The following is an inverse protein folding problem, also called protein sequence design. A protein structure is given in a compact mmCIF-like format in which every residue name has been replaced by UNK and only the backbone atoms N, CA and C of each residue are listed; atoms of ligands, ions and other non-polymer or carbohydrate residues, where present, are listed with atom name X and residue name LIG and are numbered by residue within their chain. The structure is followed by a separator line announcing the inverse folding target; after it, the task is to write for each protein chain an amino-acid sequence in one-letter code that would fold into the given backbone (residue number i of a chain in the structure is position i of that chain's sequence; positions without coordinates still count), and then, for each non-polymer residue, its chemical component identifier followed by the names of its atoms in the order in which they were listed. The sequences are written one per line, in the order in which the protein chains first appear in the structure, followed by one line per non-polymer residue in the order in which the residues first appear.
data_IF_604953703005
#
_entry.id   IF_604953703005
#
_cell.length_a   1.000
_cell.length_b   1.000
_cell.length_c   1.000
_cell.angle_alpha   90.00
_cell.angle_beta   90.00
_cell.angle_gamma   90.00
#
_symmetry.space_group_name_H-M   'P 1'
#
loop_
_entity.id
_entity.type
_entity.pdbx_description
1 polymer ?
#
# COMPACT_ATOMS: atom_id res chain seq x y z
N UNK A 1 -21.87 -49.18 -4.36
CA UNK A 1 -22.61 -47.74 -4.45
C UNK A 1 -21.95 -46.51 -3.83
N UNK A 2 -21.15 -45.89 -3.94
CA UNK A 2 -20.78 -45.17 -2.38
C UNK A 2 -21.83 -44.47 -2.39
N UNK A 3 -21.95 -43.62 -1.15
CA UNK A 3 -23.33 -43.08 -0.53
C UNK A 3 -22.84 -41.60 -0.89
N UNK A 4 -23.21 -40.49 -1.69
CA UNK A 4 -22.64 -38.96 -1.47
C UNK A 4 -23.18 -38.76 0.03
N UNK A 5 -22.63 -38.12 0.44
CA UNK A 5 -23.05 -37.00 1.57
C UNK A 5 -23.66 -35.38 0.45
N UNK A 6 -24.85 -35.35 1.49
CA UNK A 6 -25.73 -34.22 0.96
C UNK A 6 -24.55 -32.59 1.31
N UNK A 7 -24.80 -32.01 0.50
CA UNK A 7 -23.97 -30.83 0.44
C UNK A 7 -24.35 -29.72 1.99
N UNK A 8 -23.73 -29.17 2.68
CA UNK A 8 -24.73 -28.54 3.68
C UNK A 8 -24.83 -27.14 3.14
N UNK A 9 -25.72 -27.13 3.86
CA UNK A 9 -26.27 -25.40 3.12
C UNK A 9 -25.61 -24.49 3.69
N UNK A 10 -24.86 -23.51 2.62
CA UNK A 10 -24.04 -21.99 3.34
C UNK A 10 -25.16 -21.54 3.65
N UNK A 11 -25.09 -21.35 4.78
CA UNK A 11 -25.98 -20.01 5.02
C UNK A 11 -25.96 -18.45 4.41
N UNK A 12 -26.94 -17.59 4.00
CA UNK A 12 -26.56 -16.58 3.72
C UNK A 12 -25.71 -15.49 4.69
N UNK A 13 -25.00 -15.18 4.45
CA UNK A 13 -24.29 -13.85 4.94
C UNK A 13 -24.96 -13.26 5.50
N UNK A 14 -25.42 -12.97 7.02
CA UNK A 14 -26.11 -11.45 7.04
C UNK A 14 -26.01 -10.48 6.68
N UNK A 15 -26.87 -9.49 5.60
CA UNK A 15 -26.44 -8.19 5.08
C UNK A 15 -26.70 -7.21 6.39
N UNK A 16 -25.50 -6.96 7.03
CA UNK A 16 -25.90 -6.02 8.34
C UNK A 16 -25.68 -4.69 7.18
N UNK A 17 -26.92 -3.54 7.36
CA UNK A 17 -27.35 -2.20 6.88
C UNK A 17 -26.02 -1.51 7.23
N UNK A 18 -24.90 -0.76 6.37
CA UNK A 18 -23.96 -0.63 6.95
C UNK A 18 -24.75 0.59 7.81
N UNK A 19 -25.57 1.53 7.78
CA UNK A 19 -26.28 2.60 8.64
C UNK A 19 -25.33 2.11 10.23
N UNK A 20 -26.20 0.61 10.74
CA UNK A 20 -25.80 -0.36 12.49
C UNK A 20 -24.13 0.22 12.31
N UNK A 21 -23.43 -0.02 11.72
CA UNK A 21 -21.87 0.22 12.24
C UNK A 21 -21.18 1.81 11.79
N UNK A 22 -22.02 2.38 10.99
CA UNK A 22 -20.94 3.73 10.76
C UNK A 22 -21.45 4.80 12.19
N UNK A 23 -22.34 4.74 12.30
CA UNK A 23 -22.66 5.31 14.00
C UNK A 23 -21.52 5.33 14.82
N UNK A 24 -21.38 3.83 15.15
CA UNK A 24 -20.34 3.56 16.23
C UNK A 24 -18.95 3.46 16.47
N UNK A 25 -18.73 3.44 15.05
CA UNK A 25 -17.21 3.39 14.77
C UNK A 25 -16.99 5.29 14.28
N UNK A 26 -17.71 6.13 14.15
CA UNK A 26 -17.18 7.48 13.61
C UNK A 26 -17.51 8.37 15.15
N UNK A 27 -18.54 8.12 15.87
CA UNK A 27 -18.20 8.16 17.18
C UNK A 27 -17.00 8.04 18.29
N UNK A 28 -17.08 6.55 17.86
CA UNK A 28 -15.18 5.92 18.89
C UNK A 28 -13.98 6.98 18.15
N UNK A 29 -13.76 6.92 16.80
CA UNK A 29 -12.73 7.90 16.01
C UNK A 29 -12.86 8.88 16.74
N UNK A 30 -14.21 9.99 16.99
CA UNK A 30 -14.17 11.07 17.36
C UNK A 30 -13.24 11.25 18.56
N UNK A 31 -13.62 10.43 19.48
CA UNK A 31 -13.10 10.53 20.85
C UNK A 31 -11.36 9.93 21.12
N UNK A 32 -11.29 9.47 20.05
CA UNK A 32 -9.87 8.47 20.17
C UNK A 32 -8.75 8.12 18.68
N UNK A 33 -9.17 8.92 17.86
CA UNK A 33 -8.66 9.39 17.36
C UNK A 33 -6.68 10.10 17.61
N UNK A 34 -5.77 9.67 17.14
CA UNK A 34 -4.43 9.45 17.25
C UNK A 34 -4.60 10.78 16.64
N UNK A 35 -3.88 12.25 17.23
CA UNK A 35 -3.06 13.23 16.67
C UNK A 35 -2.35 12.89 15.72
N UNK A 36 -2.55 13.02 14.51
CA UNK A 36 -1.10 12.83 13.70
C UNK A 36 -0.78 13.88 12.62
N UNK A 37 0.33 14.22 12.15
CA UNK A 37 0.29 15.30 11.19
C UNK A 37 -0.26 15.50 10.10
N UNK A 38 -0.20 14.17 9.21
CA UNK A 38 -0.72 14.02 8.13
C UNK A 38 -2.36 13.49 8.03
N UNK A 39 -3.21 13.93 9.04
CA UNK A 39 -4.51 13.82 9.54
C UNK A 39 -5.12 15.21 9.90
N UNK A 40 -4.44 16.14 10.28
CA UNK A 40 -4.89 17.27 10.72
C UNK A 40 -5.09 18.07 9.48
N UNK A 41 -6.48 19.14 10.05
CA UNK A 41 -6.98 20.63 8.86
C UNK A 41 -5.76 20.93 8.32
N UNK A 42 -5.49 20.92 6.62
CA UNK A 42 -4.79 22.09 5.92
C UNK A 42 -3.47 21.07 5.88
N UNK A 43 -3.14 19.48 5.58
CA UNK A 43 -2.53 18.98 5.37
C UNK A 43 -2.81 18.64 3.84
N UNK A 44 -1.48 18.89 2.97
CA UNK A 44 -1.83 19.08 1.85
C UNK A 44 -2.04 17.44 1.25
N UNK A 45 -2.25 17.99 -0.22
CA UNK A 45 -1.81 16.03 -0.90
C UNK A 45 -0.80 15.42 -0.92
N UNK A 46 0.57 16.48 -1.22
CA UNK A 46 1.51 16.06 -0.66
C UNK A 46 1.32 15.50 0.53
N UNK A 47 1.13 16.51 1.63
CA UNK A 47 1.33 15.71 2.73
C UNK A 47 0.78 14.53 2.49
N UNK A 48 -0.28 14.21 2.47
CA UNK A 48 -0.93 13.18 2.56
C UNK A 48 -0.08 11.69 1.44
N UNK A 49 0.09 11.90 0.60
CA UNK A 49 1.23 11.00 -0.14
C UNK A 49 2.30 10.64 0.42
N UNK A 50 3.32 11.24 0.91
CA UNK A 50 4.48 11.13 1.78
C UNK A 50 4.05 10.30 2.81
N UNK A 51 3.07 10.32 3.71
CA UNK A 51 2.94 9.96 4.91
C UNK A 51 2.52 8.24 4.47
N UNK A 52 1.54 8.34 3.63
CA UNK A 52 1.29 6.68 3.17
C UNK A 52 2.14 6.10 2.46
N UNK A 53 3.07 6.69 2.09
CA UNK A 53 4.12 5.96 1.20
C UNK A 53 5.61 5.63 2.16
N UNK A 54 5.32 6.43 3.62
CA UNK A 54 6.32 6.08 4.57
C UNK A 54 5.31 5.20 5.40
N UNK A 55 4.12 5.10 5.91
CA UNK A 55 3.44 3.97 6.25
C UNK A 55 3.22 2.73 5.73
N UNK A 56 3.72 2.38 4.86
CA UNK A 56 4.20 1.53 4.47
C UNK A 56 4.95 0.37 5.04
N UNK A 57 4.56 -0.62 5.85
CA UNK A 57 5.20 -1.58 6.37
C UNK A 57 7.01 -0.88 7.74
N UNK A 58 6.36 0.03 7.92
CA UNK A 58 7.15 1.62 9.07
C UNK A 58 5.74 1.86 9.94
N UNK A 59 6.75 1.58 11.41
CA UNK A 59 5.47 2.16 12.61
C UNK A 59 5.49 3.62 12.39
N UNK A 60 4.44 4.53 13.02
CA UNK A 60 4.09 5.25 13.49
C UNK A 60 5.31 6.03 13.92
N UNK A 61 5.82 5.70 15.10
CA UNK A 61 6.97 6.41 15.58
C UNK A 61 7.96 6.87 15.17
N UNK A 62 8.59 5.94 14.01
CA UNK A 62 9.66 6.05 13.08
C UNK A 62 9.34 7.13 12.09
N UNK A 63 7.85 6.99 11.56
CA UNK A 63 7.68 7.93 10.19
C UNK A 63 7.27 9.49 10.70
N UNK A 64 6.87 9.64 12.13
CA UNK A 64 6.95 10.83 12.43
C UNK A 64 7.82 12.23 12.51
N UNK A 65 8.96 12.02 12.77
CA UNK A 65 10.72 12.55 12.44
C UNK A 65 10.49 12.82 11.28
N UNK A 66 10.42 11.28 10.48
CA UNK A 66 11.14 11.60 9.01
C UNK A 66 9.94 12.26 8.47
N UNK A 67 8.39 12.14 8.26
CA UNK A 67 8.31 12.85 7.73
C UNK A 67 8.11 14.55 7.63
N UNK A 68 8.44 14.94 9.00
CA UNK A 68 8.24 16.42 9.71
C UNK A 68 9.37 16.78 8.81
N UNK A 69 10.67 16.39 8.87
CA UNK A 69 12.13 16.60 8.20
C UNK A 69 11.61 16.70 6.82
N UNK A 70 11.03 15.58 6.03
CA UNK A 70 11.09 15.49 4.31
C UNK A 70 10.32 16.61 4.32
N UNK A 71 9.04 16.92 4.92
CA UNK A 71 8.21 18.22 4.40
C UNK A 71 8.78 19.81 4.23
N UNK A 72 9.37 19.60 5.88
CA UNK A 72 10.62 20.64 5.76
C UNK A 72 11.24 21.25 4.50
N UNK A 73 11.89 19.92 4.20
CA UNK A 73 12.76 20.31 2.78
C UNK A 73 12.09 20.34 1.68
N UNK A 74 10.91 19.80 1.44
CA UNK A 74 10.39 19.47 0.16
C UNK A 74 8.89 19.66 0.59
N UNK A 75 8.63 21.15 0.70
CA UNK A 75 7.22 21.33 1.05
C UNK A 75 5.88 20.44 -0.58
N UNK A 76 6.37 20.38 -1.48
CA UNK A 76 5.98 20.18 -2.42
C UNK A 76 6.58 19.22 -3.38
N UNK A 77 6.07 18.51 -4.64
CA UNK A 77 6.57 17.81 -5.43
C UNK A 77 8.00 18.03 -6.46
N UNK A 78 7.65 19.85 -6.78
CA UNK A 78 8.48 20.21 -7.37
C UNK A 78 9.68 20.29 -6.73
N UNK A 79 9.55 20.42 -5.21
CA UNK A 79 11.00 20.93 -4.60
C UNK A 79 11.43 19.21 -4.27
N UNK A 80 10.87 18.06 -4.39
CA UNK A 80 11.43 16.98 -4.28
C UNK A 80 12.13 16.62 -5.82
N UNK A 81 11.41 17.02 -7.01
CA UNK A 81 12.23 16.76 -8.15
C UNK A 81 13.33 17.64 -8.81
N UNK A 82 13.49 18.78 -8.28
CA UNK A 82 14.36 19.36 -8.12
C UNK A 82 15.43 19.18 -7.83
N UNK A 83 15.86 17.97 -6.50
CA UNK A 83 17.04 17.39 -5.97
C UNK A 83 17.05 15.89 -6.99
N UNK A 84 18.41 15.22 -7.12
CA UNK A 84 19.31 14.32 -7.44
C UNK A 84 17.97 13.01 -6.21
N UNK A 85 17.95 12.40 -7.06
CA UNK A 85 17.31 11.03 -6.18
C UNK A 85 17.98 10.36 -5.48
N UNK A 86 19.11 10.65 -5.60
CA UNK A 86 20.30 10.09 -4.16
C UNK A 86 19.99 10.98 -3.03
N UNK A 87 19.55 12.00 -2.94
CA UNK A 87 19.14 13.19 -1.80
C UNK A 87 17.75 12.05 -1.28
N UNK A 88 17.01 12.13 -1.84
CA UNK A 88 15.98 10.95 -1.68
C UNK A 88 16.02 10.15 -0.67
N UNK A 89 16.90 9.13 -1.04
CA UNK A 89 17.47 8.01 -0.35
C UNK A 89 18.10 8.51 0.66
N UNK A 90 18.83 9.48 0.71
CA UNK A 90 19.50 9.87 1.82
C UNK A 90 18.53 10.92 2.94
N UNK A 91 17.79 11.20 2.90
CA UNK A 91 16.80 12.03 3.84
C UNK A 91 15.29 10.70 4.27
N UNK A 92 15.66 9.99 3.19
CA UNK A 92 14.57 8.62 4.23
C UNK A 92 15.25 7.77 4.75
N UNK A 93 16.72 7.71 4.76
CA UNK A 93 17.52 7.19 6.61
C UNK A 93 17.04 5.94 6.07
N UNK A 94 16.77 5.70 7.58
CA UNK A 94 16.62 4.15 8.28
C UNK A 94 14.98 3.79 8.09
N UNK A 95 14.63 4.43 7.80
CA UNK A 95 12.80 4.33 7.47
C UNK A 95 12.91 2.19 6.95
N UNK A 96 13.90 1.81 6.22
CA UNK A 96 13.21 0.62 5.49
C UNK A 96 12.66 0.93 4.10
N UNK A 97 13.19 0.02 2.98
CA UNK A 97 12.87 -0.68 2.29
C UNK A 97 13.27 1.31 0.83
N UNK A 98 14.24 1.46 1.03
CA UNK A 98 14.73 2.50 0.34
C UNK A 98 14.08 2.87 -1.09
N UNK A 99 14.55 1.99 -2.07
CA UNK A 99 13.42 1.76 -3.01
C UNK A 99 12.13 2.89 -3.16
N UNK A 100 10.88 3.04 -1.74
CA UNK A 100 10.46 4.12 -1.80
C UNK A 100 10.49 5.35 -1.96
N UNK A 101 11.83 5.90 -1.56
CA UNK A 101 12.39 7.05 -1.54
C UNK A 101 12.48 7.44 -3.43
N UNK A 102 13.04 6.61 -4.08
CA UNK A 102 13.32 6.40 -5.39
C UNK A 102 11.89 6.57 -6.18
N UNK A 103 10.87 6.02 -5.90
CA UNK A 103 9.46 5.65 -6.46
C UNK A 103 8.92 6.75 -6.02
N UNK A 104 9.06 7.54 -5.19
CA UNK A 104 8.31 9.50 -4.47
C UNK A 104 8.77 9.55 -5.25
N UNK A 105 10.39 10.04 -5.38
CA UNK A 105 11.26 11.08 -6.30
C UNK A 105 10.47 10.90 -7.67
N UNK A 106 10.40 9.73 -8.43
CA UNK A 106 9.76 9.66 -9.34
C UNK A 106 8.56 10.49 -10.00
N UNK A 107 7.54 9.80 -8.23
CA UNK A 107 6.36 10.84 -8.56
C UNK A 107 6.17 11.90 -8.55
N UNK A 108 7.35 12.25 -7.86
CA UNK A 108 7.18 13.91 -7.52
C UNK A 108 7.73 14.75 -8.81
N UNK A 109 8.20 13.53 -9.84
CA UNK A 109 9.43 13.98 -11.23
C UNK A 109 7.77 14.06 -11.98
N UNK A 110 7.32 13.04 -12.28
CA UNK A 110 6.16 12.88 -13.08
C UNK A 110 5.14 13.91 -12.92
N UNK A 111 4.83 14.29 -11.90
CA UNK A 111 3.80 15.10 -10.68
C UNK A 111 3.71 16.93 -11.63
N UNK A 112 5.28 17.12 -11.76
CA UNK A 112 5.93 18.32 -12.35
C UNK A 112 5.83 18.33 -14.13
N UNK A 113 5.92 16.93 -14.57
CA UNK A 113 6.28 16.70 -16.36
C UNK A 113 4.57 16.60 -16.89
N UNK A 114 3.64 15.82 -15.34
CA UNK A 114 2.23 15.77 -16.67
C UNK A 114 1.08 16.72 -15.32
N UNK A 115 1.36 17.04 -14.69
CA UNK A 115 0.15 17.22 -13.22
C UNK A 115 0.67 19.09 -12.92
N UNK A 116 1.40 19.38 -13.47
CA UNK A 116 1.61 20.76 -13.19
C UNK A 116 2.10 21.28 -11.82
N UNK A 117 2.93 19.80 -11.58
CA UNK A 117 3.70 20.07 -10.35
C UNK A 117 2.59 19.94 -8.66
N UNK A 118 1.28 19.43 -9.05
CA UNK A 118 0.43 19.28 -8.16
C UNK A 118 0.36 17.48 -8.43
N UNK A 119 -0.33 17.20 -6.95
CA UNK A 119 -0.99 15.36 -6.81
C UNK A 119 -1.75 16.01 -7.47
N UNK A 120 -2.55 15.00 -8.43
CA UNK A 120 -3.81 14.38 -9.31
C UNK A 120 -4.65 14.17 -8.10
N UNK A 121 -5.64 14.56 -8.72
CA UNK A 121 -6.68 14.23 -7.85
C UNK A 121 -7.91 12.95 -7.93
N UNK A 122 -7.90 12.57 -9.49
CA UNK A 122 -8.23 11.56 -9.83
C UNK A 122 -7.56 10.01 -10.00
N UNK A 123 -8.49 9.02 -9.12
CA UNK A 123 -8.06 8.10 -9.25
C UNK A 123 -6.42 7.62 -9.55
N UNK A 124 -7.10 7.09 -11.44
CA UNK A 124 -6.45 6.53 -12.31
C UNK A 124 -5.14 7.47 -12.58
N UNK A 125 -5.25 8.86 -12.40
CA UNK A 125 -3.97 9.34 -12.56
C UNK A 125 -3.19 9.20 -11.68
N UNK A 126 -3.97 9.16 -10.14
CA UNK A 126 -2.91 8.45 -8.97
C UNK A 126 -2.37 6.89 -9.02
N UNK A 127 -3.26 6.28 -9.36
CA UNK A 127 -2.64 4.53 -9.96
C UNK A 127 -1.33 4.88 -10.94
N UNK A 128 -1.00 5.87 -12.34
CA UNK A 128 -0.04 6.16 -12.76
C UNK A 128 0.99 6.21 -12.48
N UNK A 129 0.78 6.96 -11.04
CA UNK A 129 2.25 7.49 -10.55
C UNK A 129 3.20 6.69 -10.52
N UNK A 130 4.78 6.54 -10.50
CA UNK A 130 5.79 5.63 -10.46
C UNK A 130 5.34 4.79 -8.75
N UNK A 131 5.25 3.75 -8.46
CA UNK A 131 5.23 3.19 -7.22
C UNK A 131 4.01 3.87 -6.52
N UNK A 132 2.88 4.50 -6.84
CA UNK A 132 1.65 4.65 -6.35
C UNK A 132 0.95 3.37 -6.73
N UNK A 133 0.21 2.52 -5.64
CA UNK A 133 -0.52 0.69 -5.84
C UNK A 133 -1.57 1.27 -5.78
N UNK A 134 -2.53 0.64 -6.24
CA UNK A 134 -4.08 0.87 -5.66
C UNK A 134 -4.51 1.00 -4.23
N UNK A 135 -3.73 0.81 -3.17
CA UNK A 135 -3.62 0.99 -1.80
C UNK A 135 -3.48 2.45 -1.57
N UNK A 136 -2.01 3.19 -2.25
CA UNK A 136 -1.85 4.38 -1.94
C UNK A 136 -3.30 5.67 -2.44
N UNK A 137 -3.06 5.15 -4.06
CA UNK A 137 -3.79 5.92 -4.69
C UNK A 137 -5.33 6.02 -4.07
N UNK A 138 -5.93 4.81 -3.46
CA UNK A 138 -7.67 4.50 -2.82
C UNK A 138 -7.30 6.01 -1.79
N UNK A 139 -6.15 5.55 -0.74
CA UNK A 139 -5.53 6.09 0.35
C UNK A 139 -5.47 7.95 0.35
N UNK A 140 -4.68 8.48 -0.92
CA UNK A 140 -5.02 9.49 -1.48
C UNK A 140 -5.78 10.33 -1.55
N UNK A 141 -6.19 9.81 -2.47
CA UNK A 141 -7.97 10.13 -3.46
C UNK A 141 -9.10 9.77 -2.00
N UNK A 142 -9.33 9.74 -1.60
CA UNK A 142 -10.10 9.31 0.16
C UNK A 142 -9.78 10.73 0.97
N UNK A 143 -8.32 10.10 1.35
CA UNK A 143 -7.88 11.50 2.52
C UNK A 143 -7.72 13.03 2.34
N UNK A 144 -6.86 12.93 0.89
CA UNK A 144 -6.59 14.54 0.35
C UNK A 144 -8.10 14.61 -0.37
N UNK A 145 -8.67 14.38 -0.70
CA UNK A 145 -9.59 14.82 -1.99
C UNK A 145 -11.42 14.60 -1.40
N UNK A 146 -10.95 13.99 -0.27
CA UNK A 146 -12.80 13.37 0.52
C UNK A 146 -13.41 12.44 -0.79
N UNK A 147 -12.71 11.67 -1.53
CA UNK A 147 -13.34 10.58 -2.56
C UNK A 147 -13.93 9.52 -1.50
N UNK A 148 -14.69 8.92 -2.21
CA UNK A 148 -15.29 7.84 -1.80
C UNK A 148 -14.53 6.40 -2.05
N UNK A 149 -13.40 6.30 -1.52
CA UNK A 149 -12.97 4.95 -1.77
C UNK A 149 -12.52 4.26 -0.93
N UNK A 150 -12.40 2.66 -0.87
CA UNK A 150 -12.18 1.86 0.12
C UNK A 150 -10.49 1.69 0.61
N UNK A 151 -10.18 1.96 1.53
CA UNK A 151 -8.84 2.27 2.02
C UNK A 151 -8.27 1.05 2.58
N UNK A 152 -7.44 -0.39 1.92
CA UNK A 152 -7.49 -2.20 2.39
C UNK A 152 -6.03 -1.83 2.80
N UNK A 153 -5.75 -1.28 4.42
CA UNK A 153 -4.52 -1.92 4.48
C UNK A 153 -4.38 -3.36 5.21
N UNK A 154 -3.22 -4.07 5.60
CA UNK A 154 -3.58 -5.16 6.28
C UNK A 154 -4.51 -4.88 7.37
N UNK A 155 -4.46 -3.67 8.08
CA UNK A 155 -5.22 -4.29 9.30
C UNK A 155 -6.98 -3.76 9.49
N UNK A 156 -7.46 -2.70 8.59
CA UNK A 156 -8.46 -2.69 7.99
C UNK A 156 -8.76 -4.59 7.17
N UNK A 157 -8.51 -4.89 6.31
CA UNK A 157 -8.53 -6.23 5.75
C UNK A 157 -8.99 -7.54 7.30
N UNK A 158 -8.05 -7.14 8.30
CA UNK A 158 -8.46 -7.92 9.58
C UNK A 158 -9.21 -7.70 9.96
N UNK A 159 -9.75 -6.45 10.37
CA UNK A 159 -11.18 -6.06 10.79
C UNK A 159 -12.27 -6.56 9.95
N UNK A 160 -12.19 -6.47 8.78
CA UNK A 160 -13.11 -6.80 8.06
C UNK A 160 -13.00 -8.59 7.94
N UNK A 161 -12.36 -8.97 7.94
CA UNK A 161 -12.60 -10.77 7.75
C UNK A 161 -12.69 -11.21 9.22
N UNK A 162 -12.25 -10.65 10.40
CA UNK A 162 -13.23 -10.86 11.43
C UNK A 162 -14.65 -10.46 11.66
N UNK A 163 -15.20 -8.80 11.13
CA UNK A 163 -16.19 -8.24 11.12
C UNK A 163 -17.40 -9.76 10.38
N UNK A 164 -16.89 -9.76 9.06
CA UNK A 164 -17.90 -10.06 7.99
C UNK A 164 -17.42 -11.57 7.40
N UNK A 165 -16.63 -12.23 7.77
CA UNK A 165 -16.41 -13.89 7.28
C UNK A 165 -16.22 -14.50 8.49
N UNK A 166 -15.59 -14.09 9.71
CA UNK A 166 -15.83 -14.53 10.96
C UNK A 166 -14.54 -15.24 11.06
N UNK A 167 -13.58 -14.83 10.51
CA UNK A 167 -11.63 -15.67 10.31
C UNK A 167 -11.17 -14.69 11.07
N UNK A 168 -10.14 -15.13 11.62
CA UNK A 168 -9.41 -14.21 12.07
C UNK A 168 -8.43 -13.68 11.57
N UNK A 169 -7.81 -13.79 10.48
CA UNK A 169 -7.02 -13.54 9.28
C UNK A 169 -7.38 -13.40 7.91
N UNK A 170 -7.79 -12.70 6.98
CA UNK A 170 -8.13 -12.46 5.86
C UNK A 170 -7.00 -13.04 4.81
N UNK A 171 -7.25 -13.68 3.65
CA UNK A 171 -6.60 -14.06 3.05
C UNK A 171 -5.13 -13.88 2.44
N UNK A 172 -3.92 -14.47 1.76
CA UNK A 172 -3.26 -13.49 1.73
C UNK A 172 -2.99 -12.91 0.88
N UNK A 173 -3.67 -12.92 0.07
CA UNK A 173 -3.71 -11.52 -1.40
C UNK A 173 -4.91 -10.86 -1.20
N UNK A 174 -5.12 -9.67 -1.51
CA UNK A 174 -6.21 -8.59 -1.93
C UNK A 174 -7.37 -9.41 -2.97
N UNK A 175 -8.21 -9.94 -2.49
CA UNK A 175 -9.46 -10.43 -3.63
C UNK A 175 -10.10 -9.40 -4.04
N UNK A 176 -10.95 -9.82 -5.26
CA UNK A 176 -12.09 -8.71 -5.30
C UNK A 176 -13.57 -8.44 -4.81
N UNK A 177 -13.34 -9.72 -4.33
CA UNK A 177 -14.52 -9.84 -3.14
C UNK A 177 -14.42 -8.93 -2.23
N UNK A 178 -13.48 -9.19 -1.39
CA UNK A 178 -12.55 -7.93 -0.08
C UNK A 178 -13.22 -7.12 -0.36
N UNK A 179 -12.67 -6.80 -1.54
CA UNK A 179 -12.68 -4.89 -2.25
C UNK A 179 -14.18 -4.44 -2.36
N UNK A 180 -14.79 -5.30 -2.86
CA UNK A 180 -16.44 -5.47 -3.44
C UNK A 180 -17.15 -4.89 -2.07
N UNK A 181 -16.77 -5.52 -1.03
CA UNK A 181 -17.30 -6.07 0.55
C UNK A 181 -17.28 -4.08 1.22
N UNK A 182 -15.67 -4.18 1.00
CA UNK A 182 -15.17 -3.35 1.64
C UNK A 182 -15.40 -1.47 1.35
N UNK A 183 -16.26 -1.75 -0.43
CA UNK A 183 -16.58 -0.32 -1.05
C UNK A 183 -18.41 -0.25 -0.42
N UNK A 184 -19.00 -1.51 -0.45
CA UNK A 184 -20.18 -1.26 0.05
C UNK A 184 -20.42 -1.23 1.36
N UNK A 185 -19.20 -1.00 2.13
CA UNK A 185 -19.46 -0.68 3.36
C UNK A 185 -19.19 0.44 3.12
N UNK A 186 -19.10 1.53 3.03
CA UNK A 186 -18.77 2.85 2.87
C UNK A 186 -19.89 3.48 2.87
N UNK A 187 -19.99 4.55 3.68
CA UNK A 187 -21.12 5.37 3.77
C UNK A 187 -21.50 5.94 2.55
N UNK A 188 -22.76 6.40 2.09
CA UNK A 188 -23.45 7.36 0.92
C UNK A 188 -22.80 8.65 0.73
N UNK A 189 -23.24 9.22 2.48
CA UNK A 189 -22.42 10.63 1.81
C UNK A 189 -20.95 10.31 1.57
N UNK A 190 -20.48 11.67 0.98
CA UNK A 190 -19.30 11.37 1.02
C UNK A 190 -18.39 12.20 1.78
N UNK A 191 -18.98 13.14 2.44
CA UNK A 191 -18.12 13.68 3.86
C UNK A 191 -17.58 12.79 5.05
N UNK A 192 -18.61 11.80 4.55
CA UNK A 192 -18.51 10.41 5.99
C UNK A 192 -17.46 9.15 5.33
N UNK A 193 -17.27 8.91 4.05
CA UNK A 193 -16.62 7.91 3.54
C UNK A 193 -15.19 8.16 4.21
N UNK A 194 -14.24 8.95 3.98
CA UNK A 194 -12.76 8.96 4.36
C UNK A 194 -12.63 8.71 6.16
N UNK A 195 -13.67 9.17 5.91
CA UNK A 195 -13.56 9.66 8.29
C UNK A 195 -13.71 8.35 8.79
N UNK A 196 -15.01 7.54 7.90
CA UNK A 196 -14.90 5.98 7.77
C UNK A 196 -13.68 5.39 7.77
N UNK A 197 -13.28 5.30 6.36
CA UNK A 197 -11.96 4.69 6.12
C UNK A 197 -10.76 4.42 7.02
N UNK A 198 -10.50 5.88 7.58
CA UNK A 198 -9.39 6.11 8.62
C UNK A 198 -9.65 5.65 9.75
N UNK A 199 -11.04 5.64 10.31
CA UNK A 199 -11.32 5.28 11.65
C UNK A 199 -11.48 3.24 11.96
N UNK A 200 -11.88 2.82 10.66
CA UNK A 200 -11.60 1.56 10.71
C UNK A 200 -10.33 0.92 10.70
N UNK A 201 -9.31 1.76 9.65
CA UNK A 201 -7.69 1.67 10.28
C UNK A 201 -7.08 1.80 11.65
N UNK A 202 -8.04 2.88 12.25
CA UNK A 202 -7.31 3.40 13.46
C UNK A 202 -7.92 1.68 14.22
N UNK A 203 -9.45 1.45 14.06
CA UNK A 203 -9.74 0.69 14.96
C UNK A 203 -8.52 -0.80 14.62
N UNK A 204 -8.38 -0.98 13.88
CA UNK A 204 -7.65 -2.18 13.40
C UNK A 204 -6.16 -1.82 13.92
N UNK A 205 -5.34 -0.66 14.33
CA UNK A 205 -4.45 -0.31 14.42
C UNK A 205 -4.37 -0.39 16.35
N UNK A 206 -5.47 -0.05 16.77
CA UNK A 206 -5.16 0.28 18.22
C UNK A 206 -6.27 -0.60 18.88
N UNK A 207 -7.41 -1.41 18.31
CA UNK A 207 -8.08 -2.41 19.53
C UNK A 207 -7.96 -3.39 18.91
N UNK A 208 -8.87 -4.02 17.25
CA UNK A 208 -8.66 -4.89 16.57
C UNK A 208 -7.08 -5.82 16.04
N UNK A 209 -6.38 -5.48 17.23
CA UNK A 209 -4.92 -5.89 16.50
C UNK A 209 -4.62 -7.63 16.57
N UNK A 210 -3.57 -7.68 15.81
CA UNK A 210 -3.27 -9.16 14.94
C UNK A 210 -3.41 -9.96 15.95
N UNK A 211 -2.98 -9.87 17.61
CA UNK A 211 -2.94 -10.71 18.58
C UNK A 211 -3.21 -9.94 20.07
N UNK A 212 -4.05 -10.69 20.88
CA UNK A 212 -4.62 -9.62 21.72
C UNK A 212 -5.50 -8.11 21.24
N UNK A 213 -6.33 -8.69 20.98
CA UNK A 213 -7.32 -7.72 20.53
C UNK A 213 -8.29 -7.28 21.71
N UNK A 214 -8.47 -6.22 21.82
CA UNK A 214 -9.50 -5.63 22.36
C UNK A 214 -10.77 -5.45 22.54
N UNK A 215 -11.55 -7.22 22.30
CA UNK A 215 -12.74 -6.76 21.65
C UNK A 215 -13.85 -6.68 22.95
N UNK A 216 -13.73 -6.27 23.93
CA UNK A 216 -14.80 -5.51 24.80
C UNK A 216 -14.76 -4.30 25.03
N UNK A 217 -13.56 -3.23 24.08
CA UNK A 217 -13.93 -1.94 23.58
C UNK A 217 -13.86 -1.63 22.47
N UNK A 218 -14.35 -3.00 21.52
CA UNK A 218 -14.75 -2.71 20.09
C UNK A 218 -15.89 -1.81 19.76
N UNK A 219 -16.32 -0.85 19.11
CA UNK A 219 -17.29 -0.42 18.95
C UNK A 219 -18.48 -0.99 18.04
N UNK A 220 -17.90 -2.12 17.26
CA UNK A 220 -18.63 -3.09 16.50
C UNK A 220 -18.23 -4.33 16.85
N UNK A 221 -17.99 -4.59 18.20
CA UNK A 221 -18.01 -6.36 18.65
C UNK A 221 -19.44 -7.02 18.56
N UNK A 222 -20.49 -5.91 18.75
CA UNK A 222 -21.84 -6.42 18.60
C UNK A 222 -22.28 -7.59 16.88
N UNK A 223 -21.57 -7.08 16.32
CA UNK A 223 -21.72 -7.14 14.88
C UNK A 223 -20.67 -8.15 14.69
N UNK A 224 -19.61 -8.40 14.95
CA UNK A 224 -18.50 -9.40 14.86
C UNK A 224 -18.77 -10.81 14.42
N UNK A 225 -18.68 -11.31 13.65
CA UNK A 225 -19.00 -12.63 13.40
C UNK A 225 -17.97 -13.31 13.97
N UNK A 226 -16.73 -13.14 13.49
CA UNK A 226 -15.79 -13.76 14.50
C UNK A 226 -15.56 -13.72 16.09
N UNK A 227 -15.87 -12.50 16.56
CA UNK A 227 -16.53 -12.63 17.99
C UNK A 227 -17.38 -13.33 18.42
N UNK A 228 -18.45 -13.57 17.37
CA UNK A 228 -19.57 -14.42 17.97
C UNK A 228 -19.78 -15.60 18.11
N UNK A 229 -18.69 -16.10 16.87
CA UNK A 229 -18.39 -17.85 16.86
C UNK A 229 -17.57 -17.79 17.63
N UNK A 230 -16.78 -17.34 18.94
CA UNK A 230 -16.02 -17.36 20.14
C UNK A 230 -14.29 -17.74 19.98
N UNK A 231 -14.10 -16.44 19.20
CA UNK A 231 -13.12 -16.17 18.38
C UNK A 231 -11.92 -17.46 17.87
N UNK A 232 -12.51 -18.30 16.91
CA UNK A 232 -12.01 -19.59 16.39
C UNK A 232 -10.27 -18.97 15.63
N UNK A 233 -9.66 -19.67 16.25
CA UNK A 233 -8.17 -19.17 16.45
C UNK A 233 -7.75 -19.46 14.82
N UNK A 234 -6.82 -19.30 14.08
CA UNK A 234 -6.26 -19.58 12.61
C UNK A 234 -6.15 -20.44 12.51
N UNK A 235 -6.36 -21.74 11.54
CA UNK A 235 -6.20 -22.80 11.29
C UNK A 235 -5.12 -23.19 10.06
N UNK A 236 -4.25 -22.27 9.55
CA UNK A 236 -3.55 -21.91 8.66
C UNK A 236 -2.06 -22.05 8.71
N UNK A 237 -1.43 -22.30 7.32
CA UNK A 237 0.13 -22.20 7.81
C UNK A 237 0.74 -21.47 8.96
N UNK A 238 1.89 -21.12 9.20
CA UNK A 238 2.32 -20.27 10.85
C UNK A 238 3.04 -19.19 9.82
N UNK A 239 2.89 -18.19 10.31
CA UNK A 239 3.43 -17.14 9.87
C UNK A 239 5.35 -17.18 10.57
N UNK A 240 6.26 -17.55 9.40
CA UNK A 240 7.27 -17.56 10.05
C UNK A 240 8.53 -16.11 10.00
N UNK A 241 8.48 -15.70 10.85
CA UNK A 241 9.17 -14.26 10.93
C UNK A 241 10.68 -14.58 10.48
N UNK A 242 11.30 -13.53 9.55
CA UNK A 242 12.99 -13.95 9.73
C UNK A 242 13.70 -13.09 10.16
N UNK A 243 14.79 -13.66 10.78
CA UNK A 243 15.45 -13.21 11.62
C UNK A 243 16.11 -12.13 10.44
N UNK A 244 16.76 -10.77 11.54
CA UNK A 244 16.95 -9.78 10.59
C UNK A 244 19.02 -10.05 10.63
N UNK A 245 19.86 -10.32 11.70
CA UNK A 245 20.45 -10.22 11.69
C UNK A 245 21.52 -11.25 10.84
N UNK A 246 22.55 -11.14 9.88
CA UNK A 246 23.07 -11.89 8.77
C UNK A 246 22.62 -12.22 7.46
N UNK A 247 21.09 -11.45 7.73
CA UNK A 247 20.95 -11.21 6.24
C UNK A 247 21.44 -10.29 5.28
N UNK A 248 20.95 -10.68 4.12
CA UNK A 248 21.29 -9.91 2.58
C UNK A 248 20.64 -8.35 3.18
N UNK A 249 19.64 -8.00 3.60
CA UNK A 249 19.00 -6.84 3.98
C UNK A 249 19.76 -6.17 5.10
N UNK A 250 20.37 -7.06 6.11
CA UNK A 250 21.26 -6.12 6.87
C UNK A 250 22.52 -5.87 5.98
N UNK A 251 22.99 -6.63 5.46
CA UNK A 251 24.28 -6.36 4.83
C UNK A 251 24.07 -4.85 3.69
N UNK A 252 22.79 -4.78 2.91
CA UNK A 252 22.49 -4.13 2.30
C UNK A 252 22.64 -2.17 3.05
N UNK A 253 21.87 -2.36 3.68
CA UNK A 253 21.60 -1.52 4.78
C UNK A 253 22.74 -1.05 5.30
N UNK A 254 23.87 -1.61 5.62
CA UNK A 254 25.00 -1.48 6.15
C UNK A 254 26.01 -0.45 4.99
N UNK A 255 26.12 -0.97 3.51
CA UNK A 255 26.96 -0.25 2.08
C UNK A 255 25.58 0.49 1.74
N UNK A 256 24.97 0.94 2.24
CA UNK A 256 23.32 2.36 2.08
C UNK A 256 24.00 3.20 3.34
N UNK A 257 24.42 3.27 4.27
CA UNK A 257 24.50 3.76 5.32
C UNK A 257 26.17 4.52 4.34
N UNK A 258 26.59 3.73 4.64
CA UNK A 258 28.00 4.16 3.87
C UNK A 258 28.03 5.83 2.93
N UNK A 259 27.24 5.32 1.92
CA UNK A 259 26.88 5.82 0.57
C UNK A 259 26.02 7.02 1.18
N UNK A 260 24.98 7.05 2.05
CA UNK A 260 23.89 8.11 2.43
C UNK A 260 25.19 8.82 3.40
N UNK A 261 26.30 8.54 3.93
CA UNK A 261 26.98 9.30 4.44
C UNK A 261 28.62 10.22 4.25
N UNK A 262 28.71 9.74 2.73
CA UNK A 262 29.40 10.03 2.01
C UNK A 262 28.62 11.37 0.68
N UNK A 263 29.46 12.57 0.88
CA UNK A 263 29.48 13.67 -0.01
C UNK A 263 30.09 13.17 -1.43
N UNK A 264 31.32 12.67 -1.41
CA UNK A 264 31.94 12.00 -2.87
C UNK A 264 31.52 10.70 -3.07
N UNK A 265 32.03 10.39 -4.31
CA UNK A 265 31.82 9.11 -4.42
C UNK A 265 32.83 8.03 -3.57
N UNK A 266 32.51 6.89 -3.39
CA UNK A 266 32.93 6.08 -2.02
C UNK A 266 33.71 5.17 -2.88
N UNK A 267 34.99 4.69 -2.36
CA UNK A 267 35.95 3.76 -3.08
C UNK A 267 35.35 2.17 -2.33
N UNK A 268 35.39 1.06 -3.57
CA UNK A 268 35.26 0.06 -2.92
C UNK A 268 35.06 -0.33 -1.76
N UNK A 269 36.90 -0.33 -1.20
CA UNK A 269 37.46 -0.47 0.13
C UNK A 269 36.82 0.01 1.20
N UNK A 270 36.19 0.66 1.31
CA UNK A 270 35.27 1.41 2.31
C UNK A 270 34.33 0.22 2.54
N UNK A 271 33.64 0.49 1.49
CA UNK A 271 31.99 -0.64 1.40
C UNK A 271 32.51 -1.80 1.91
N UNK A 272 33.87 -2.72 1.23
CA UNK A 272 34.44 -3.78 2.18
C UNK A 272 34.32 -3.67 3.32
N UNK A 273 35.04 -2.66 3.62
CA UNK A 273 35.18 -2.49 5.40
C UNK A 273 33.87 -2.91 6.33
N UNK A 274 32.85 -2.72 6.10
CA UNK A 274 31.98 -2.80 6.60
C UNK A 274 30.79 -3.91 6.79
N UNK A 275 31.46 -5.20 6.04
CA UNK A 275 30.92 -6.40 5.70
C UNK A 275 32.25 -7.55 5.78
N UNK A 276 31.93 -8.04 6.89
CA UNK A 276 32.94 -9.62 6.38
C UNK A 276 33.04 -10.78 5.29
N UNK A 277 31.63 -10.66 5.45
CA UNK A 277 31.00 -12.16 4.10
C UNK A 277 31.38 -10.96 2.69
N UNK A 278 32.48 -11.36 1.78
CA UNK A 278 32.74 -10.78 0.65
C UNK A 278 32.02 -11.87 -0.38
N UNK A 279 31.09 -12.62 -0.44
CA UNK A 279 30.17 -13.26 -0.97
C UNK A 279 28.64 -12.44 -1.04
N UNK A 280 28.26 -12.69 0.24
CA UNK A 280 27.11 -11.49 0.48
C UNK A 280 27.11 -10.21 0.12
N UNK A 281 28.46 -9.59 0.22
CA UNK A 281 28.72 -7.84 0.26
C UNK A 281 28.41 -8.02 -1.16
N UNK A 282 28.98 -8.64 -2.34
CA UNK A 282 28.94 -8.31 -3.95
C UNK A 282 27.42 -8.31 -4.02
N UNK A 283 26.96 -9.95 -3.83
CA UNK A 283 25.42 -10.23 -4.35
C UNK A 283 24.36 -8.49 -3.61
N UNK A 284 24.76 -8.37 -2.09
CA UNK A 284 24.49 -6.94 -1.62
C UNK A 284 24.14 -5.91 -2.56
N UNK A 285 25.59 -5.60 -2.87
CA UNK A 285 25.79 -4.32 -3.83
C UNK A 285 25.31 -4.51 -5.16
N UNK A 286 25.39 -5.84 -5.83
CA UNK A 286 25.22 -5.60 -6.55
C UNK A 286 23.41 -5.91 -6.80
N UNK A 287 23.00 -6.04 -5.98
CA UNK A 287 21.55 -5.91 -5.86
C UNK A 287 21.04 -4.45 -5.64
N UNK A 288 21.57 -3.71 -5.29
CA UNK A 288 21.44 -2.49 -4.85
C UNK A 288 21.93 -1.16 -5.90
N UNK A 289 22.67 -2.05 -7.13
CA UNK A 289 22.77 -1.08 -8.16
C UNK A 289 21.60 -1.56 -9.14
N UNK A 290 21.02 -2.98 -9.28
CA UNK A 290 19.99 -3.38 -9.75
C UNK A 290 18.68 -2.60 -9.33
N UNK A 291 18.76 -1.89 -8.29
CA UNK A 291 17.46 -1.45 -7.59
C UNK A 291 17.58 -0.08 -7.65
N UNK A 292 18.70 0.57 -8.99
CA UNK A 292 19.09 1.81 -8.84
C UNK A 292 19.18 2.80 -7.44
N UNK A 293 19.12 1.83 -6.85
CA UNK A 293 19.63 2.58 -5.09
C UNK A 293 21.52 2.87 -4.88
N UNK A 294 21.91 2.44 -5.99
CA UNK A 294 23.69 3.09 -6.04
C UNK A 294 24.03 3.19 -7.75
N UNK A 295 24.74 4.24 -8.13
CA UNK A 295 25.19 4.17 -9.19
C UNK A 295 26.75 3.62 -9.02
N UNK A 296 27.36 2.32 -9.71
CA UNK A 296 28.77 2.43 -10.03
C UNK A 296 29.32 3.91 -10.81
N UNK A 297 30.80 3.78 -10.63
CA UNK A 297 31.75 5.03 -11.72
C UNK A 297 32.88 4.40 -12.11
N UNK A 298 33.29 4.97 -12.93
CA UNK A 298 34.75 4.16 -12.85
C UNK A 298 35.76 4.12 -11.84
N UNK A 299 36.72 3.47 -12.18
CA UNK A 299 37.66 3.37 -10.58
C UNK A 299 37.25 2.62 -9.75
N UNK A 300 36.19 2.11 -9.24
CA UNK A 300 35.60 1.09 -8.61
C UNK A 300 35.17 1.91 -7.62
N UNK A 301 34.38 3.07 -8.14
CA UNK A 301 33.77 3.88 -6.97
C UNK A 301 32.14 3.45 -6.76
N UNK A 302 31.43 4.12 -6.01
CA UNK A 302 30.13 4.26 -6.07
C UNK A 302 29.56 5.28 -5.17
N UNK A 303 28.48 5.67 -6.01
CA UNK A 303 27.85 6.60 -5.11
C UNK A 303 26.11 6.61 -5.15
N UNK A 304 25.39 7.68 -4.56
CA UNK A 304 23.42 7.44 -4.54
C UNK A 304 23.44 8.02 -5.86
N UNK A 305 22.23 7.93 -6.55
CA UNK A 305 22.06 8.17 -7.78
C UNK A 305 21.87 9.63 -7.95
N UNK A 306 22.03 10.16 -9.43
CA UNK A 306 22.32 11.56 -9.62
C UNK A 306 21.44 11.85 -10.98
N UNK A 307 21.00 11.19 -12.23
CA UNK A 307 20.55 11.36 -12.70
C UNK A 307 18.59 11.18 -12.17
N UNK A 308 18.22 11.71 -13.17
CA UNK A 308 16.49 11.91 -13.20
C UNK A 308 16.55 10.39 -13.25
N UNK A 309 15.84 9.06 -12.49
CA UNK A 309 15.37 8.28 -13.18
C UNK A 309 13.94 8.23 -14.43
N UNK A 310 14.99 7.91 -15.35
CA UNK A 310 13.94 7.76 -16.72
C UNK A 310 12.83 6.33 -16.32
N UNK A 311 11.35 6.72 -16.18
CA UNK A 311 10.78 6.17 -15.57
C UNK A 311 10.75 4.80 -16.69
N UNK A 312 11.01 3.72 -16.04
CA UNK A 312 11.03 2.50 -17.10
C UNK A 312 9.96 2.30 -17.97
N UNK A 313 10.33 2.03 -19.09
CA UNK A 313 9.67 1.72 -20.09
C UNK A 313 8.83 0.44 -19.55
N UNK A 314 7.40 0.60 -19.81
CA UNK A 314 6.77 -1.15 -19.15
C UNK A 314 7.35 -1.66 -20.51
N UNK A 315 7.51 -3.27 -20.28
CA UNK A 315 7.91 -3.90 -21.47
C UNK A 315 6.28 -4.50 -21.82
N UNK A 316 6.31 -4.36 -22.95
CA UNK A 316 5.35 -4.62 -24.14
C UNK A 316 5.46 -5.62 -23.84
N UNK A 317 4.00 -6.05 -23.27
CA UNK A 317 3.68 -7.76 -23.19
C UNK A 317 3.63 -8.37 -25.23
N UNK A 318 4.81 -8.92 -25.29
CA UNK A 318 4.89 -9.83 -26.40
C UNK A 318 3.67 -11.10 -26.18
N UNK A 319 2.79 -10.76 -27.68
CA UNK A 319 2.23 -12.20 -28.26
C UNK A 319 1.57 -12.72 -27.64
N UNK A 320 -0.12 -12.22 -27.22
CA UNK A 320 -1.21 -13.40 -26.97
C UNK A 320 -1.48 -13.58 -29.03
N UNK A 321 -1.34 -14.49 -29.34
CA UNK A 321 -1.83 -15.35 -30.68
C UNK A 321 -3.42 -14.87 -30.76
N UNK A 322 -3.48 -15.05 -31.80
CA UNK A 322 -5.04 -14.97 -32.48
C UNK A 322 -5.31 -16.53 -32.48
N UNK A 323 -6.58 -16.76 -32.18
CA UNK A 323 -7.61 -17.75 -32.82
C UNK A 323 -8.28 -17.52 -32.88
N UNK A 324 -9.08 -18.27 -34.26
CA UNK A 324 -10.61 -17.66 -34.54
C UNK A 324 -11.37 -18.94 -34.62
N UNK A 325 -12.47 -18.02 -34.57
CA UNK A 325 -14.02 -19.16 -34.60
C UNK A 325 -14.46 -19.19 -33.34
N UNK A 326 -16.20 -19.36 -33.16
CA UNK A 326 -17.33 -19.45 -33.58
C UNK A 326 -17.99 -18.63 -33.38
N UNK A 327 -19.36 -17.82 -34.44
CA UNK A 327 -19.96 -17.48 -34.28
C UNK A 327 -21.20 -18.96 -33.63
N UNK A 328 -22.61 -17.96 -33.00
CA UNK A 328 -23.88 -18.18 -33.55
C UNK A 328 -25.03 -16.59 -33.19
N UNK A 329 -25.27 -16.15 -33.90
CA UNK A 329 -26.25 -16.19 -34.46
C UNK A 329 -27.68 -15.42 -33.87
N UNK A 330 -27.73 -14.47 -34.44
CA UNK A 330 -29.04 -13.44 -34.71
C UNK A 330 -29.34 -13.25 -36.25
N UNK A 331 -30.49 -13.83 -36.95
CA UNK A 331 -31.22 -13.76 -37.81
C UNK A 331 -32.30 -14.20 -37.72
N UNK A 332 -33.43 -13.19 -37.42
CA UNK A 332 -35.01 -12.83 -37.67
C UNK A 332 -35.03 -12.85 -39.10
N UNK A 333 -35.88 -13.04 -39.75
CA UNK A 333 -36.52 -12.74 -40.81
C UNK A 333 -37.52 -11.92 -41.00
N UNK A 334 -38.01 -10.76 -41.27
CA UNK A 334 -39.42 -10.43 -41.71
C UNK A 334 -40.20 -11.16 -42.50
N UNK A 335 -41.02 -11.69 -41.82
CA UNK A 335 -42.34 -12.52 -42.47
C UNK A 335 -42.93 -11.63 -43.53
N UNK A 336 -43.36 -11.48 -44.84
CA UNK A 336 -44.73 -10.92 -45.34
C UNK A 336 -45.80 -11.32 -45.51
N UNK A 337 -46.64 -10.46 -45.42
CA UNK A 337 -48.60 -10.64 -45.23
C UNK A 337 -48.62 -11.15 -46.56
N UNK A 338 -49.41 -12.18 -47.10
CA UNK A 338 -50.65 -12.01 -47.26
C UNK A 338 -51.32 -13.04 -47.86
N UNK A 339 -52.91 -13.56 -47.59
CA UNK A 339 -54.21 -14.53 -47.94
C UNK A 339 -53.58 -15.75 -48.98
N UNK A 340 -54.50 -16.40 -48.75
CA UNK A 340 -55.05 -17.19 -49.01
C UNK A 340 -56.02 -18.65 -48.51
#
# INVERSE_FOLDING_TARGET
MPTSSPPTPSLPAPSLPGSSLHGPVLTWYAGHARDLPWRRPGTTPWGVLVSEVMLQQTPVRRVLPAYEAWLARWPAPAALAADPPGEAVRQWGRLGYPRRALRLHAAAVAMVERHDGQVPSAYEDLLALPGVGSYTAAAVASFAFGQRHAVLDTNVRRVLARLLDGREYPPPTLTAAERRAAEALLPDDPALAPRWSVAVMEIGALVCTASNPRCDVCPIARHCAWRLAGRPAYDGPPRRRQLYEGTDRQCRGRLLRVLREARDPVPRAQLEAVWPDAVQRERALDSLVADGLVEPLDHDRYRLPQGRMVAERRPERAGARRLAATSPDEGYPPNRRSSS
#
